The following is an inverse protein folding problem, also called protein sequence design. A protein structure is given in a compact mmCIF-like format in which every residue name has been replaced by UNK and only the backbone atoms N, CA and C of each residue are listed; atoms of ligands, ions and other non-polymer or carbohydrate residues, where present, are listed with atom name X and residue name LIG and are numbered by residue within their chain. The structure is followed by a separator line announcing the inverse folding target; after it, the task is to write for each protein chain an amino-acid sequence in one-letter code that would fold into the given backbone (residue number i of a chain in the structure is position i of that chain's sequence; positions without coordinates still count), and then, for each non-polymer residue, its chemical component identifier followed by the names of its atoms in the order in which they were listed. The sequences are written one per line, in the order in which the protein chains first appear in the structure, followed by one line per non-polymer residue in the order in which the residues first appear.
data_IF_492528873925
#
_entry.id   IF_492528873925
#
_cell.length_a   1.000
_cell.length_b   1.000
_cell.length_c   1.000
_cell.angle_alpha   90.00
_cell.angle_beta   90.00
_cell.angle_gamma   90.00
#
_symmetry.space_group_name_H-M   'P 1'
#
loop_
_entity.id
_entity.type
_entity.pdbx_description
1 polymer ?
#
# COMPACT_ATOMS: atom_id res chain seq x y z
N UNK A 1 23.76 3.01 15.09
CA UNK A 1 23.46 1.87 14.25
C UNK A 1 23.22 1.88 13.25
N UNK A 2 23.43 1.55 12.06
CA UNK A 2 23.35 1.65 10.44
C UNK A 2 22.08 1.47 9.94
N UNK A 3 21.21 1.62 9.15
CA UNK A 3 19.89 0.97 8.96
C UNK A 3 20.16 -0.19 8.28
N UNK A 4 21.48 -0.72 7.41
CA UNK A 4 20.97 -2.04 7.22
C UNK A 4 21.54 -2.44 8.43
N UNK A 5 21.65 -2.61 9.40
CA UNK A 5 21.72 -3.16 10.99
C UNK A 5 20.45 -3.43 11.75
N UNK A 6 19.86 -2.12 11.80
CA UNK A 6 18.43 -2.03 12.34
C UNK A 6 17.61 -2.85 11.33
N UNK A 7 17.21 -2.92 10.14
CA UNK A 7 16.34 -3.49 9.19
C UNK A 7 16.24 -5.31 9.80
N UNK A 8 18.03 -5.79 9.33
CA UNK A 8 18.42 -7.22 10.40
C UNK A 8 17.90 -7.67 11.82
N UNK A 9 18.26 -6.22 12.62
CA UNK A 9 17.42 -6.84 13.80
C UNK A 9 16.33 -7.09 13.91
N UNK A 10 15.21 -6.36 13.17
CA UNK A 10 14.04 -5.56 13.25
C UNK A 10 13.36 -7.08 12.44
N UNK A 11 13.49 -7.80 11.31
CA UNK A 11 13.64 -8.61 10.35
C UNK A 11 13.74 -9.87 10.94
N UNK A 12 14.77 -10.16 11.80
CA UNK A 12 14.68 -11.59 12.87
C UNK A 12 14.10 -11.72 13.87
N UNK A 13 13.49 -10.35 14.43
CA UNK A 13 12.87 -10.43 15.57
C UNK A 13 11.23 -11.01 14.94
N UNK A 14 10.64 -10.49 13.78
CA UNK A 14 9.35 -10.59 12.91
C UNK A 14 9.56 -11.76 12.81
N UNK A 15 10.45 -12.61 12.42
CA UNK A 15 11.06 -14.12 12.02
C UNK A 15 11.20 -14.47 13.01
N UNK A 16 11.01 -14.31 14.36
CA UNK A 16 11.12 -15.15 15.80
C UNK A 16 9.95 -15.03 16.24
N UNK A 17 9.02 -14.29 15.98
CA UNK A 17 7.76 -13.79 16.53
C UNK A 17 6.78 -14.79 15.67
N UNK A 18 6.55 -14.67 14.45
CA UNK A 18 6.57 -15.65 13.41
C UNK A 18 6.48 -16.87 13.72
N UNK A 19 7.38 -17.26 14.43
CA UNK A 19 7.54 -18.69 13.91
C UNK A 19 6.93 -19.29 15.27
N UNK A 20 7.15 -18.32 16.41
CA UNK A 20 6.52 -18.95 17.58
C UNK A 20 4.57 -18.48 17.43
N UNK A 21 4.11 -18.16 16.91
CA UNK A 21 2.65 -17.70 16.10
C UNK A 21 1.93 -19.01 16.28
N UNK A 22 2.38 -19.85 15.50
CA UNK A 22 1.78 -21.41 15.25
C UNK A 22 1.09 -22.02 17.17
N UNK A 23 1.78 -21.50 18.04
CA UNK A 23 1.73 -22.42 19.61
C UNK A 23 0.88 -20.87 20.04
N UNK A 24 0.81 -19.95 19.65
CA UNK A 24 -0.32 -18.54 20.41
C UNK A 24 0.34 -17.25 19.80
N UNK A 25 -0.94 -17.20 18.65
CA UNK A 25 -1.06 -16.12 18.01
C UNK A 25 -1.05 -15.29 19.05
N UNK A 26 -2.11 -14.98 20.04
CA UNK A 26 -2.51 -13.95 21.01
C UNK A 26 -0.77 -13.57 21.26
N UNK A 27 0.01 -14.53 21.88
CA UNK A 27 1.53 -13.99 22.22
C UNK A 27 2.08 -12.91 20.93
N UNK A 28 2.64 -13.41 20.05
CA UNK A 28 3.09 -13.16 18.75
C UNK A 28 2.32 -11.87 18.65
N UNK A 29 1.10 -11.74 18.39
CA UNK A 29 0.42 -10.19 18.10
C UNK A 29 0.74 -9.28 19.27
N UNK A 30 0.90 -9.55 20.97
CA UNK A 30 1.70 -9.05 21.62
C UNK A 30 2.87 -8.11 21.47
N UNK A 31 4.02 -9.68 21.42
CA UNK A 31 4.97 -9.24 20.93
C UNK A 31 5.04 -8.36 19.45
N UNK A 32 4.71 -8.26 18.95
CA UNK A 32 4.96 -7.46 17.59
C UNK A 32 4.87 -6.23 17.97
N UNK A 33 3.36 -5.94 18.56
CA UNK A 33 3.15 -4.45 18.78
C UNK A 33 4.18 -3.77 20.31
N UNK A 34 4.99 -4.74 21.17
CA UNK A 34 5.35 -4.42 21.78
C UNK A 34 6.94 -3.68 20.95
N UNK A 35 7.64 -4.94 20.37
CA UNK A 35 8.55 -4.64 19.40
C UNK A 35 8.32 -3.22 18.56
N UNK A 36 7.63 -3.22 18.06
CA UNK A 36 7.26 -2.25 17.03
C UNK A 36 7.14 -0.57 17.72
N UNK A 37 6.66 -0.89 19.29
CA UNK A 37 6.37 0.54 20.49
C UNK A 37 8.07 0.70 20.43
N UNK A 38 9.02 -0.43 20.96
CA UNK A 38 10.52 -0.33 21.32
C UNK A 38 11.11 0.04 19.93
N UNK A 39 10.90 -0.32 18.46
CA UNK A 39 11.49 0.21 17.53
C UNK A 39 11.21 1.60 17.00
N UNK A 40 10.31 2.04 17.61
CA UNK A 40 9.52 3.47 16.93
C UNK A 40 10.39 4.66 17.44
N UNK A 41 11.28 5.59 16.61
CA UNK A 41 11.52 6.58 17.19
C UNK A 41 11.07 7.91 16.49
N UNK A 42 10.27 7.66 15.29
CA UNK A 42 9.37 8.21 14.73
C UNK A 42 8.02 9.04 14.77
N UNK A 43 7.65 9.93 14.78
CA UNK A 43 5.87 10.56 15.13
C UNK A 43 4.83 9.85 14.79
N UNK A 44 5.57 9.01 13.24
CA UNK A 44 4.41 8.57 12.77
C UNK A 44 4.19 6.58 12.99
N UNK A 45 5.76 6.00 13.43
CA UNK A 45 5.81 4.43 14.36
C UNK A 45 5.08 5.04 15.87
N UNK A 46 4.79 6.10 16.44
CA UNK A 46 5.02 6.03 17.63
C UNK A 46 3.12 5.69 17.56
N UNK A 47 2.52 7.08 16.24
CA UNK A 47 1.16 7.19 16.01
C UNK A 47 0.61 6.08 15.87
N UNK A 48 0.81 4.94 14.80
CA UNK A 48 0.45 4.06 14.50
C UNK A 48 0.65 2.59 15.12
N UNK A 49 1.65 2.79 15.93
CA UNK A 49 1.63 1.41 17.05
C UNK A 49 0.99 2.05 18.82
N UNK A 50 0.86 2.67 18.91
CA UNK A 50 0.07 3.41 19.36
C UNK A 50 -1.52 2.82 19.51
N UNK A 51 -2.22 2.99 17.91
CA UNK A 51 -3.28 2.52 17.54
C UNK A 51 -3.24 1.27 17.57
N UNK A 52 -2.30 0.27 16.93
CA UNK A 52 -2.29 -1.16 17.28
C UNK A 52 -2.04 -1.70 18.75
N UNK A 53 -1.83 -1.37 19.56
CA UNK A 53 -2.11 -1.50 20.85
C UNK A 53 -2.88 -0.94 21.49
N UNK A 54 -3.60 0.41 20.85
CA UNK A 54 -5.11 0.65 21.67
C UNK A 54 -5.92 -0.52 21.38
N UNK A 55 -5.82 -0.88 19.70
CA UNK A 55 -6.74 -2.34 19.03
C UNK A 55 -6.40 -3.06 19.61
N UNK A 56 -5.52 -3.79 19.80
CA UNK A 56 -5.36 -5.05 20.43
C UNK A 56 -5.66 -5.28 21.51
N UNK A 57 -5.47 -4.05 22.22
CA UNK A 57 -5.86 -4.14 24.00
C UNK A 57 -7.66 -5.10 23.86
N UNK A 58 -8.40 -4.66 22.95
CA UNK A 58 -9.76 -5.26 23.02
C UNK A 58 -9.57 -6.70 22.71
N UNK A 59 -10.09 -7.74 24.08
CA UNK A 59 -9.24 -9.32 23.58
C UNK A 59 -10.14 -10.06 22.62
N UNK A 60 -11.85 -9.15 22.60
CA UNK A 60 -12.38 -9.69 21.23
C UNK A 60 -12.72 -9.04 19.97
N UNK A 61 -11.18 -8.90 19.47
CA UNK A 61 -11.25 -8.02 18.38
C UNK A 61 -11.08 -9.07 16.97
N UNK A 62 -11.71 -9.30 16.33
CA UNK A 62 -11.86 -9.55 14.98
C UNK A 62 -10.61 -9.91 14.18
N UNK A 63 -9.63 -8.90 15.03
CA UNK A 63 -8.28 -8.90 14.28
C UNK A 63 -7.48 -9.78 14.97
N UNK A 64 -7.79 -10.91 15.89
CA UNK A 64 -6.92 -11.95 16.06
C UNK A 64 -7.17 -13.05 15.56
N UNK A 65 -8.82 -13.42 15.08
CA UNK A 65 -8.78 -14.29 13.90
C UNK A 65 -8.20 -14.12 12.75
N UNK A 66 -8.38 -13.13 12.30
CA UNK A 66 -7.60 -12.43 11.24
C UNK A 66 -6.58 -12.83 10.67
N UNK A 67 -5.62 -12.00 11.52
CA UNK A 67 -4.19 -12.55 12.20
C UNK A 67 -3.82 -14.13 12.24
N UNK A 68 -4.52 -14.97 12.62
CA UNK A 68 -4.71 -16.23 12.89
C UNK A 68 -4.69 -16.36 11.46
N UNK A 69 -5.74 -16.75 10.67
CA UNK A 69 -6.17 -16.83 9.53
C UNK A 69 -4.85 -16.74 8.13
N UNK A 70 -4.43 -15.45 7.89
CA UNK A 70 -3.49 -14.80 8.00
C UNK A 70 -2.77 -15.74 7.56
N UNK A 71 -1.49 -15.62 9.18
CA UNK A 71 -0.73 -16.50 9.33
C UNK A 71 -0.34 -18.19 9.22
N UNK A 72 -1.47 -18.85 9.06
CA UNK A 72 -2.13 -20.06 8.22
C UNK A 72 -1.89 -20.22 6.71
N UNK A 73 -2.76 -19.49 5.74
CA UNK A 73 -3.02 -19.09 4.66
C UNK A 73 -1.95 -18.55 3.85
N UNK A 74 -1.09 -17.81 4.43
CA UNK A 74 -0.44 -16.73 3.48
C UNK A 74 1.23 -17.92 3.62
N UNK A 75 1.86 -17.47 3.04
CA UNK A 75 3.26 -17.69 2.92
C UNK A 75 3.88 -16.30 4.25
N UNK A 76 4.62 -16.81 5.23
CA UNK A 76 5.00 -16.12 6.02
C UNK A 76 6.42 -15.19 5.81
N UNK A 77 6.99 -15.69 4.69
CA UNK A 77 8.70 -14.45 4.26
C UNK A 77 7.92 -13.73 3.48
N UNK A 78 6.88 -13.90 2.43
CA UNK A 78 5.69 -12.67 1.74
C UNK A 78 5.21 -11.24 2.48
N UNK A 79 4.72 -12.08 3.75
CA UNK A 79 4.12 -11.09 4.81
C UNK A 79 5.55 -10.70 5.43
N UNK A 80 6.42 -11.42 5.48
CA UNK A 80 7.68 -10.26 5.93
C UNK A 80 8.41 -9.59 5.54
N UNK A 81 8.41 -10.24 4.21
CA UNK A 81 9.36 -8.49 2.93
C UNK A 81 8.48 -7.80 2.46
N UNK A 82 7.21 -7.91 2.07
CA UNK A 82 6.09 -6.71 1.99
C UNK A 82 6.05 -6.03 3.02
N UNK A 83 5.97 -6.35 4.33
CA UNK A 83 5.71 -5.50 5.99
C UNK A 83 7.15 -4.93 5.88
N UNK A 84 8.01 -5.49 5.97
CA UNK A 84 9.11 -4.97 6.27
C UNK A 84 9.47 -3.82 4.82
N UNK A 85 9.02 -3.82 3.63
CA UNK A 85 9.17 -3.06 2.29
C UNK A 85 8.16 -1.66 3.04
N UNK A 86 7.12 -2.07 3.89
CA UNK A 86 6.09 -0.79 3.89
C UNK A 86 6.24 -0.44 4.84
N UNK A 87 6.41 -0.50 6.61
CA UNK A 87 6.97 -0.02 7.51
C UNK A 87 8.62 0.50 7.52
N UNK A 88 8.79 -0.50 7.56
CA UNK A 88 10.66 0.12 7.28
C UNK A 88 11.01 0.56 6.86
N UNK A 89 11.16 0.33 5.32
CA UNK A 89 11.77 0.91 4.14
C UNK A 89 11.06 2.80 3.55
N UNK A 90 9.59 1.89 3.47
CA UNK A 90 8.58 3.39 3.49
C UNK A 90 8.45 4.05 4.53
N UNK A 91 7.84 3.64 5.71
CA UNK A 91 7.90 4.14 7.27
C UNK A 91 8.95 4.71 7.67
N UNK A 92 10.17 4.53 7.71
CA UNK A 92 11.27 4.70 8.11
C UNK A 92 12.67 5.22 7.42
N UNK A 93 12.87 4.44 7.03
CA UNK A 93 14.24 4.72 5.89
C UNK A 93 13.84 5.90 5.13
N UNK A 94 12.71 5.74 4.18
CA UNK A 94 12.63 6.34 3.60
C UNK A 94 11.23 8.12 3.86
N UNK A 95 11.00 7.61 4.83
CA UNK A 95 10.64 8.96 5.67
C UNK A 95 11.88 10.03 6.18
N UNK A 96 12.44 9.65 6.65
CA UNK A 96 14.16 9.94 6.82
C UNK A 96 14.74 10.88 5.51
N UNK A 97 15.02 10.18 4.85
CA UNK A 97 15.91 10.72 3.20
C UNK A 97 14.03 11.73 3.00
N UNK A 98 12.90 11.47 2.59
CA UNK A 98 11.79 12.81 2.31
C UNK A 98 12.17 14.02 3.37
N UNK A 99 12.09 13.78 4.65
CA UNK A 99 12.03 14.92 5.18
C UNK A 99 13.80 15.07 5.26
N UNK A 100 14.46 14.94 4.80
CA UNK A 100 16.22 15.71 4.39
C UNK A 100 15.75 16.28 3.36
N UNK A 101 15.09 15.90 2.23
CA UNK A 101 14.84 16.55 0.80
C UNK A 101 14.02 17.04 1.13
N UNK A 102 13.15 17.38 1.84
CA UNK A 102 12.47 18.64 2.15
C UNK A 102 13.06 19.53 3.14
N UNK A 103 13.77 19.69 3.78
CA UNK A 103 14.64 20.57 4.76
C UNK A 103 16.15 21.26 3.61
N UNK A 104 16.41 20.23 2.82
CA UNK A 104 17.48 20.59 2.20
C UNK A 104 17.21 21.45 0.98
N UNK A 105 16.00 21.10 -0.11
CA UNK A 105 15.65 20.99 -1.23
C UNK A 105 14.22 21.80 -1.40
N UNK A 106 13.12 21.74 -0.67
CA UNK A 106 11.95 22.76 -0.03
C UNK A 106 11.17 21.21 -1.29
N UNK A 107 11.72 20.60 -1.43
CA UNK A 107 10.85 19.34 -2.34
C UNK A 107 9.45 18.38 -0.94
N UNK A 108 8.45 18.88 -2.00
CA UNK A 108 7.02 17.64 -1.57
C UNK A 108 7.74 16.29 -1.97
N UNK A 109 8.09 15.62 -1.43
CA UNK A 109 8.32 13.73 -1.85
C UNK A 109 6.49 13.24 -1.78
N UNK A 110 6.48 12.49 -2.57
CA UNK A 110 5.01 11.80 -1.92
C UNK A 110 5.75 10.10 -1.48
N UNK A 111 5.08 9.99 -0.34
CA UNK A 111 5.31 8.79 0.65
C UNK A 111 4.48 7.66 -0.13
N UNK A 112 4.36 7.19 -1.02
CA UNK A 112 3.67 6.55 -2.44
C UNK A 112 3.45 6.91 -3.67
N UNK A 113 3.91 6.31 -4.66
CA UNK A 113 3.05 6.56 -6.60
C UNK A 113 2.30 5.52 -7.11
N UNK A 114 1.60 6.11 -7.69
CA UNK A 114 0.59 5.72 -8.53
C UNK A 114 1.50 5.28 -10.09
N UNK A 115 1.35 4.10 -10.46
CA UNK A 115 2.11 3.92 -11.63
C UNK A 115 1.05 2.96 -12.75
N UNK A 116 0.63 3.83 -13.46
CA UNK A 116 -0.25 3.28 -14.63
C UNK A 116 1.06 2.58 -15.89
N UNK A 117 0.94 1.34 -15.67
CA UNK A 117 1.98 1.18 -17.08
C UNK A 117 1.12 0.39 -17.76
N UNK A 118 1.60 0.97 -19.13
CA UNK A 118 1.31 0.21 -20.30
C UNK A 118 2.14 -1.23 -20.59
N UNK A 119 1.76 -1.84 -20.22
CA UNK A 119 2.49 -3.61 -20.33
C UNK A 119 2.22 -4.27 -21.79
N UNK A 120 1.96 -3.12 -23.03
CA UNK A 120 2.28 -3.29 -24.38
C UNK A 120 3.50 -3.26 -24.45
N UNK A 121 4.29 -2.41 -24.02
CA UNK A 121 5.88 -2.61 -24.33
C UNK A 121 6.66 -3.59 -24.08
N UNK A 122 7.38 -4.10 -25.06
CA UNK A 122 8.09 -5.33 -25.08
C UNK A 122 9.25 -5.18 -24.15
N UNK A 123 10.26 -4.56 -23.45
CA UNK A 123 11.21 -4.16 -22.41
C UNK A 123 10.49 -2.99 -21.70
N UNK A 124 9.50 -3.96 -20.82
CA UNK A 124 8.92 -2.83 -19.19
C UNK A 124 10.19 -2.55 -18.56
N UNK A 125 10.86 -3.33 -18.30
CA UNK A 125 12.40 -3.14 -17.18
C UNK A 125 13.37 -1.94 -17.66
N UNK A 126 13.84 -1.30 -18.94
CA UNK A 126 14.19 -0.44 -20.00
C UNK A 126 13.51 0.63 -19.31
N UNK A 127 12.06 0.53 -19.96
CA UNK A 127 11.48 2.11 -20.00
C UNK A 127 11.05 2.43 -18.61
N UNK A 128 11.13 1.38 -17.28
CA UNK A 128 10.08 2.43 -16.15
C UNK A 128 11.39 2.07 -14.73
N UNK A 129 12.76 1.28 -15.20
CA UNK A 129 13.52 0.84 -13.79
C UNK A 129 13.81 1.90 -13.90
N UNK A 130 14.35 3.05 -14.12
CA UNK A 130 14.87 4.51 -13.87
C UNK A 130 13.46 5.40 -12.99
N UNK A 131 12.44 4.82 -13.02
CA UNK A 131 11.67 5.31 -12.34
C UNK A 131 11.58 5.37 -10.76
N UNK A 132 11.98 3.28 -10.46
CA UNK A 132 12.25 3.18 -9.60
C UNK A 132 13.59 3.42 -8.36
N UNK A 133 14.25 4.03 -9.25
CA UNK A 133 16.07 4.05 -9.39
C UNK A 133 15.97 5.86 -8.70
N UNK A 134 15.06 6.33 -9.51
CA UNK A 134 15.15 7.77 -8.94
C UNK A 134 14.21 8.21 -8.02
N UNK A 135 13.21 6.91 -7.53
CA UNK A 135 12.19 7.47 -6.35
C UNK A 135 12.70 6.72 -5.11
N UNK A 136 13.69 5.96 -5.19
CA UNK A 136 14.17 5.47 -3.95
C UNK A 136 15.58 6.35 -3.53
N UNK A 137 16.01 7.26 -4.23
CA UNK A 137 16.56 8.35 -4.25
C UNK A 137 16.39 8.87 -3.52
N UNK A 138 14.98 9.82 -3.58
CA UNK A 138 14.29 10.58 -3.06
C UNK A 138 13.35 10.13 -1.58
N UNK A 139 13.58 8.63 -1.31
CA UNK A 139 13.05 8.32 -0.21
C UNK A 139 11.64 7.26 -0.56
N UNK A 140 11.15 7.12 -1.61
CA UNK A 140 10.00 6.54 -2.13
C UNK A 140 10.09 5.09 -2.14
N UNK A 141 9.51 4.19 -1.16
CA UNK A 141 9.65 2.54 -1.16
C UNK A 141 8.13 2.36 -1.51
N UNK A 142 7.49 2.63 -1.79
CA UNK A 142 6.37 2.08 -1.66
C UNK A 142 5.22 2.69 -3.07
N UNK A 143 4.80 1.41 -3.73
CA UNK A 143 4.69 1.64 -5.39
C UNK A 143 3.22 0.92 -5.60
N UNK A 144 1.96 1.47 -6.22
CA UNK A 144 0.63 1.07 -6.51
C UNK A 144 0.81 0.95 -8.20
N UNK A 145 1.11 -0.20 -8.76
CA UNK A 145 1.26 -0.77 -9.68
C UNK A 145 -0.30 -1.14 -10.62
N UNK A 146 -0.65 -0.59 -11.78
CA UNK A 146 -1.84 -0.64 -12.37
C UNK A 146 -1.63 -0.90 -14.00
N UNK A 147 -2.32 -2.19 -14.40
CA UNK A 147 -2.27 -1.80 -16.28
C UNK A 147 -3.78 -2.44 -16.61
N UNK A 148 -3.92 -2.06 -17.74
CA UNK A 148 -4.92 -2.59 -18.87
C UNK A 148 -4.85 -3.75 -19.35
N UNK A 149 -3.90 -4.00 -19.40
CA UNK A 149 -3.60 -4.82 -19.89
C UNK A 149 -2.84 -6.34 -18.77
N UNK A 150 -2.11 -7.01 -19.64
CA UNK A 150 -1.39 -8.14 -18.52
C UNK A 150 -0.20 -7.80 -17.39
N UNK A 151 -1.55 -8.11 -16.21
CA UNK A 151 -0.29 -7.48 -15.09
C UNK A 151 0.84 -8.90 -14.95
N UNK A 152 0.48 -9.77 -15.63
CA UNK A 152 2.08 -11.20 -15.79
C UNK A 152 3.24 -10.16 -15.95
N UNK A 153 2.75 -9.43 -16.84
CA UNK A 153 4.30 -8.76 -17.62
C UNK A 153 4.50 -7.89 -16.66
N UNK A 154 4.36 -7.23 -15.74
CA UNK A 154 5.02 -6.13 -14.77
C UNK A 154 5.42 -7.34 -13.34
N UNK A 155 5.44 -8.31 -13.27
CA UNK A 155 6.07 -9.08 -12.36
C UNK A 155 7.68 -8.84 -12.47
N UNK A 156 8.42 -8.75 -13.45
CA UNK A 156 10.30 -8.78 -13.81
C UNK A 156 10.19 -7.54 -13.31
N UNK A 157 9.69 -6.25 -13.08
CA UNK A 157 9.60 -5.17 -12.99
C UNK A 157 9.91 -4.99 -11.04
N UNK A 158 8.92 -5.99 -11.01
CA UNK A 158 8.57 -6.13 -9.06
C UNK A 158 9.46 -6.84 -8.56
N UNK A 159 10.41 -7.79 -9.41
CA UNK A 159 11.72 -8.71 -8.89
C UNK A 159 12.48 -7.59 -8.69
N UNK A 160 12.99 -6.96 -9.95
CA UNK A 160 14.19 -5.95 -10.23
C UNK A 160 13.90 -5.07 -8.86
N UNK A 161 12.83 -4.99 -8.26
CA UNK A 161 12.74 -3.90 -7.36
C UNK A 161 12.56 -4.19 -5.57
N UNK A 162 13.50 -5.15 -5.11
CA UNK A 162 12.42 -6.15 -3.79
C UNK A 162 13.07 -5.25 -2.51
N UNK A 163 13.53 -4.51 -2.39
CA UNK A 163 13.13 -3.27 -1.50
C UNK A 163 12.19 -2.63 -1.66
N UNK A 164 11.23 -2.95 -2.26
CA UNK A 164 10.01 -1.73 -2.80
C UNK A 164 8.72 -2.67 -2.11
N UNK A 165 7.97 -1.64 -1.40
CA UNK A 165 6.15 -2.52 -1.23
C UNK A 165 5.79 -2.61 -2.29
N UNK A 166 5.19 -3.38 -3.40
CA UNK A 166 4.27 -3.31 -4.62
C UNK A 166 3.23 -3.59 -4.19
N UNK A 167 2.28 -3.00 -4.66
CA UNK A 167 0.68 -3.23 -4.50
C UNK A 167 0.37 -3.10 -6.10
N UNK A 168 -0.09 -4.41 -6.11
CA UNK A 168 -0.46 -4.44 -7.74
C UNK A 168 -1.62 -4.80 -8.18
N UNK A 169 -2.25 -3.91 -8.24
CA UNK A 169 -3.61 -3.85 -9.05
C UNK A 169 -4.15 -4.16 -10.23
N UNK A 170 -4.98 -5.42 -10.20
CA UNK A 170 -5.65 -6.00 -11.30
C UNK A 170 -7.13 -5.99 -11.21
N UNK A 171 -7.56 -6.28 -12.61
CA UNK A 171 -9.05 -6.99 -12.87
C UNK A 171 -9.46 -8.52 -12.20
N UNK A 172 -9.93 -8.90 -11.71
CA UNK A 172 -10.22 -10.11 -11.08
C UNK A 172 -10.11 -11.43 -12.26
N UNK A 173 -10.46 -11.10 -13.59
CA UNK A 173 -10.20 -12.00 -14.58
C UNK A 173 -8.49 -12.39 -15.22
N UNK A 174 -7.74 -11.31 -14.63
CA UNK A 174 -6.65 -11.49 -15.12
C UNK A 174 -6.08 -12.39 -13.72
N UNK A 175 -6.27 -12.78 -12.83
CA UNK A 175 -5.87 -13.70 -11.84
C UNK A 175 -6.25 -15.00 -12.31
N UNK A 176 -5.23 -15.39 -13.11
CA UNK A 176 -5.09 -17.03 -12.93
C UNK A 176 -4.53 -18.06 -12.50
N UNK A 177 -4.52 -19.27 -12.65
CA UNK A 177 -3.63 -20.24 -11.82
C UNK A 177 -2.30 -19.75 -12.54
N UNK A 178 -1.93 -19.53 -13.82
CA UNK A 178 -0.86 -19.28 -14.33
C UNK A 178 -0.03 -18.16 -13.54
N UNK A 179 -0.93 -16.80 -13.40
CA UNK A 179 -0.64 -15.87 -12.67
C UNK A 179 -0.32 -15.90 -11.41
N UNK A 180 -0.79 -16.23 -10.72
CA UNK A 180 -0.62 -16.96 -9.10
C UNK A 180 0.69 -17.81 -9.53
N UNK A 181 0.97 -18.60 -10.20
CA UNK A 181 2.11 -19.64 -9.64
C UNK A 181 3.34 -18.72 -10.34
N UNK A 182 3.20 -17.48 -11.23
CA UNK A 182 4.39 -16.98 -11.96
C UNK A 182 4.71 -16.11 -10.53
N UNK A 183 3.84 -15.32 -9.63
CA UNK A 183 3.78 -14.66 -8.26
C UNK A 183 4.18 -14.88 -7.42
N UNK A 184 4.20 -16.68 -7.00
CA UNK A 184 4.74 -16.89 -6.07
C UNK A 184 6.73 -16.68 -5.52
N UNK A 185 7.27 -16.25 -6.49
CA UNK A 185 8.76 -16.00 -6.54
C UNK A 185 9.14 -14.51 -5.65
N UNK A 186 8.11 -13.79 -5.56
CA UNK A 186 7.74 -12.28 -5.18
C UNK A 186 7.39 -12.28 -3.79
N UNK A 187 8.48 -11.96 -3.15
CA UNK A 187 8.08 -11.53 -1.64
C UNK A 187 8.00 -9.97 -1.01
N UNK A 188 7.83 -8.83 -1.99
CA UNK A 188 7.88 -7.38 -2.07
C UNK A 188 6.07 -7.48 -2.57
N UNK A 189 5.08 -8.00 -2.45
CA UNK A 189 4.08 -7.67 -3.66
C UNK A 189 2.86 -7.77 -2.07
N UNK A 190 1.88 -6.98 -2.67
CA UNK A 190 0.31 -7.21 -2.25
C UNK A 190 -0.51 -7.31 -3.91
N UNK A 191 -1.25 -8.18 -3.86
CA UNK A 191 -2.05 -8.16 -4.89
C UNK A 191 -3.59 -7.46 -4.86
N UNK A 192 -3.85 -6.54 -4.96
CA UNK A 192 -5.26 -6.07 -5.36
C UNK A 192 -6.23 -6.03 -6.44
N UNK A 193 -7.33 -6.95 -6.14
CA UNK A 193 -8.56 -7.87 -6.64
C UNK A 193 -9.20 -6.88 -6.77
N UNK A 194 -9.71 -6.26 -8.29
CA UNK A 194 -10.95 -5.84 -8.57
C UNK A 194 -12.41 -6.49 -8.10
N UNK A 195 -13.10 -5.35 -7.25
CA UNK A 195 -14.63 -6.31 -6.75
C UNK A 195 -15.27 -5.87 -7.79
N UNK A 196 -15.74 -7.23 -8.35
CA UNK A 196 -16.89 -7.67 -9.62
C UNK A 196 -16.83 -9.29 -9.53
N UNK A 197 -17.19 -9.65 -10.62
CA UNK A 197 -18.50 -10.73 -10.85
C UNK A 197 -17.52 -12.10 -10.79
N UNK A 198 -15.97 -11.84 -11.02
CA UNK A 198 -14.62 -13.24 -10.92
C UNK A 198 -13.69 -12.39 -9.40
N UNK A 199 -14.61 -11.94 -8.45
CA UNK A 199 -13.24 -11.40 -7.21
C UNK A 199 -13.28 -12.83 -6.64
N UNK A 200 -14.65 -13.70 -6.53
CA UNK A 200 -14.46 -14.79 -5.37
C UNK A 200 -13.62 -15.94 -5.89
N UNK A 201 -13.39 -16.17 -6.95
CA UNK A 201 -12.58 -17.12 -8.23
C UNK A 201 -10.85 -16.47 -7.65
N UNK A 202 -10.79 -15.36 -8.20
CA UNK A 202 -9.23 -15.08 -7.75
C UNK A 202 -8.90 -14.86 -6.84
N UNK A 203 -10.02 -14.59 -5.57
CA UNK A 203 -9.42 -14.48 -4.25
C UNK A 203 -9.04 -16.27 -3.72
N UNK A 204 -10.22 -16.90 -4.41
CA UNK A 204 -9.47 -19.02 -3.95
C UNK A 204 -8.43 -19.16 -4.56
N UNK A 205 -8.10 -18.70 -6.11
CA UNK A 205 -6.64 -18.65 -6.32
C UNK A 205 -5.55 -18.30 -5.94
N UNK A 206 -5.53 -16.53 -5.34
CA UNK A 206 -4.58 -16.57 -4.65
C UNK A 206 -4.16 -16.76 -3.43
N UNK A 207 -4.93 -17.44 -2.66
CA UNK A 207 -5.52 -18.12 -0.92
C UNK A 207 -4.25 -19.53 -1.19
N UNK A 208 -5.26 -20.21 -2.25
CA UNK A 208 -4.63 -21.86 -2.77
C UNK A 208 -2.60 -21.57 -3.13
N UNK A 209 -2.82 -20.94 -3.65
CA UNK A 209 -0.68 -20.41 -3.58
C UNK A 209 -0.54 -19.51 -2.75
N UNK A 210 -0.95 -19.35 -1.48
CA UNK A 210 -0.54 -18.64 -0.11
C UNK A 210 -0.03 -17.02 -0.46
N UNK A 211 -0.42 -16.83 -1.25
CA UNK A 211 0.16 -14.89 -1.99
C UNK A 211 -0.46 -14.13 -0.70
N UNK A 212 -0.22 -13.18 -0.77
CA UNK A 212 -0.46 -11.39 -0.12
C UNK A 212 -1.82 -10.68 -0.92
N UNK A 213 -2.79 -11.15 -0.49
CA UNK A 213 -3.54 -10.52 -1.44
C UNK A 213 -5.17 -9.52 -0.57
N UNK A 214 -5.64 -8.37 -1.36
CA UNK A 214 -6.60 -7.54 -1.01
C UNK A 214 -7.71 -7.50 -2.11
N UNK A 215 -8.80 -7.06 -1.43
CA UNK A 215 -10.14 -6.87 -2.70
C UNK A 215 -9.72 -4.71 -2.46
N UNK A 216 -10.23 -4.79 -4.06
CA UNK A 216 -10.38 -2.92 -3.72
C UNK A 216 -11.65 -3.08 -4.78
N UNK A 217 -12.07 -1.83 -4.38
CA UNK A 217 -13.49 -1.29 -5.28
C UNK A 217 -12.89 0.35 -5.42
N UNK A 218 -13.02 0.53 -6.82
CA UNK A 218 -13.38 1.94 -7.31
C UNK A 218 -15.02 2.45 -6.66
N UNK A 219 -15.45 3.45 -6.31
CA UNK A 219 -16.33 4.08 -6.19
C UNK A 219 -16.78 5.39 -6.83
N UNK A 220 -18.36 5.51 -7.69
CA UNK A 220 -18.54 6.77 -7.58
C UNK A 220 -19.54 6.99 -6.61
N UNK A 221 -20.14 8.65 -6.22
CA UNK A 221 -21.86 9.15 -5.72
C UNK A 221 -22.75 7.83 -5.41
N UNK A 222 -22.48 7.31 -6.85
CA UNK A 222 -23.92 6.20 -6.46
C UNK A 222 -23.65 4.33 -6.36
N UNK A 223 -22.49 4.56 -5.88
CA UNK A 223 -21.75 3.12 -6.06
C UNK A 223 -20.83 3.31 -4.50
N UNK A 224 -21.37 4.05 -3.73
CA UNK A 224 -21.08 4.46 -2.28
C UNK A 224 -21.94 3.11 -1.18
N UNK A 225 -22.98 2.85 -1.61
CA UNK A 225 -23.94 2.49 -0.32
C UNK A 225 -23.42 0.60 -0.43
N UNK A 226 -22.72 0.33 -1.19
CA UNK A 226 -22.12 -1.16 -0.23
C UNK A 226 -20.67 -0.73 0.73
N UNK A 227 -20.43 0.27 0.45
CA UNK A 227 -19.49 0.73 1.27
C UNK A 227 -20.03 1.05 2.41
N UNK A 228 -21.18 1.64 2.14
CA UNK A 228 -20.91 2.15 4.25
C UNK A 228 -22.42 1.71 4.61
N UNK A 229 -23.04 0.58 4.19
CA UNK A 229 -23.74 -0.27 4.40
C UNK A 229 -22.67 -1.71 5.14
N UNK A 230 -21.34 -1.48 4.69
CA UNK A 230 -20.34 -2.61 5.46
C UNK A 230 -20.66 -4.01 4.40
N UNK A 231 -21.48 -4.17 3.44
CA UNK A 231 -21.57 -5.25 2.80
C UNK A 231 -20.71 -5.31 2.29
N UNK A 232 -19.64 -4.74 2.00
CA UNK A 232 -18.34 -5.00 0.99
C UNK A 232 -17.33 -5.42 2.06
N UNK A 233 -17.03 -4.79 3.52
CA UNK A 233 -16.09 -5.37 3.96
C UNK A 233 -16.81 -6.34 4.62
N UNK A 234 -17.97 -7.01 4.82
CA UNK A 234 -18.06 -7.87 4.83
C UNK A 234 -17.93 -9.30 3.75
N UNK A 235 -18.17 -9.38 2.50
CA UNK A 235 -17.74 -9.88 1.68
C UNK A 235 -15.98 -9.81 1.84
N UNK A 236 -15.56 -9.33 1.68
CA UNK A 236 -14.02 -8.88 2.41
C UNK A 236 -13.81 -9.89 2.96
N UNK A 237 -14.24 -10.18 3.87
CA UNK A 237 -13.89 -10.81 5.31
C UNK A 237 -14.67 -12.41 4.93
N UNK A 238 -15.52 -12.53 4.38
CA UNK A 238 -15.41 -13.87 3.46
C UNK A 238 -14.59 -14.42 2.53
N UNK A 239 -13.99 -13.76 1.98
CA UNK A 239 -12.87 -14.10 0.75
C UNK A 239 -11.47 -13.86 1.66
N UNK A 240 -11.80 -14.20 3.35
CA UNK A 240 -10.91 -14.28 3.52
C UNK A 240 -9.45 -12.82 3.53
N UNK A 241 -9.68 -11.84 3.08
CA UNK A 241 -8.93 -10.20 2.82
C UNK A 241 -8.05 -10.01 4.26
N UNK A 242 -7.37 -9.78 4.48
CA UNK A 242 -6.36 -9.24 5.37
C UNK A 242 -6.86 -7.77 5.21
N UNK A 243 -7.04 -7.17 4.23
CA UNK A 243 -7.31 -5.53 3.80
C UNK A 243 -8.64 -5.66 2.56
N UNK A 244 -9.26 -4.51 3.20
CA UNK A 244 -10.42 -4.08 1.84
C UNK A 244 -9.97 -2.53 1.25
N UNK A 245 -9.73 -2.29 0.13
CA UNK A 245 -9.73 -0.86 -0.01
C UNK A 245 -10.65 -0.05 -1.08
N UNK A 246 -10.75 1.17 -0.95
CA UNK A 246 -11.44 1.99 -1.62
C UNK A 246 -10.98 3.13 -2.33
N UNK A 247 -11.14 3.57 -3.18
CA UNK A 247 -10.98 4.20 -4.04
C UNK A 247 -11.78 5.19 -4.47
N UNK A 248 -11.65 6.72 -4.05
CA UNK A 248 -12.69 7.41 -5.22
C UNK A 248 -12.53 7.39 -6.45
N UNK A 249 -13.49 7.73 -7.19
CA UNK A 249 -13.76 8.02 -9.13
C UNK A 249 -13.09 9.53 -8.78
N UNK A 250 -12.37 9.99 -9.80
CA UNK A 250 -12.26 11.55 -9.73
C UNK A 250 -13.32 12.48 -9.69
N UNK A 251 -14.89 11.84 -10.54
CA UNK A 251 -15.32 12.40 -10.36
C UNK A 251 -16.73 12.13 -9.00
N UNK A 252 -16.11 11.93 -8.08
CA UNK A 252 -16.21 11.26 -6.93
C UNK A 252 -16.70 12.68 -5.73
N UNK A 253 -18.07 13.37 -5.42
CA UNK A 253 -18.29 14.23 -4.77
C UNK A 253 -17.52 14.32 -3.28
N UNK A 254 -16.93 15.34 -3.11
CA UNK A 254 -16.22 15.52 -1.82
C UNK A 254 -17.37 15.57 -0.75
N UNK A 255 -18.06 15.53 -0.44
CA UNK A 255 -19.13 14.97 0.70
C UNK A 255 -19.33 13.33 0.70
N UNK A 256 -19.07 13.06 -0.37
CA UNK A 256 -19.28 10.78 -0.55
C UNK A 256 -17.97 10.79 -0.16
N UNK A 257 -16.81 11.28 -0.94
CA UNK A 257 -15.19 10.65 -0.40
C UNK A 257 -15.50 10.82 1.00
N UNK A 258 -15.89 12.15 2.21
CA UNK A 258 -15.17 12.69 3.64
C UNK A 258 -16.45 11.27 4.36
N UNK A 259 -17.74 11.10 3.11
CA UNK A 259 -18.67 10.16 4.43
C UNK A 259 -18.44 8.70 4.28
N UNK A 260 -17.53 8.10 3.10
CA UNK A 260 -17.36 6.81 3.07
C UNK A 260 -15.73 7.10 4.00
N UNK A 261 -14.40 7.91 4.07
CA UNK A 261 -13.64 7.87 4.91
C UNK A 261 -13.96 7.93 6.43
N UNK A 262 -15.18 8.64 6.71
CA UNK A 262 -15.59 8.41 7.77
C UNK A 262 -15.75 6.92 8.41
N UNK A 263 -16.79 6.12 7.30
CA UNK A 263 -17.12 5.18 7.26
C UNK A 263 -16.08 3.64 7.69
N UNK A 264 -15.00 4.13 6.63
CA UNK A 264 -13.96 3.24 6.77
C UNK A 264 -13.08 3.44 8.26
N UNK A 265 -12.72 4.17 8.36
CA UNK A 265 -12.52 4.84 10.15
C UNK A 265 -12.75 4.35 10.80
N UNK A 266 -14.20 4.87 11.04
CA UNK A 266 -15.13 4.09 12.25
C UNK A 266 -15.07 2.53 11.99
N UNK A 267 -14.96 1.93 10.90
CA UNK A 267 -15.28 0.01 10.71
C UNK A 267 -14.04 0.21 11.42
N UNK A 268 -12.79 0.66 10.91
CA UNK A 268 -11.58 0.01 11.10
C UNK A 268 -11.01 0.25 13.03
N UNK A 269 -11.43 1.16 13.39
CA UNK A 269 -11.46 1.56 14.92
C UNK A 269 -11.99 0.73 15.91
N UNK A 270 -13.40 0.76 15.26
CA UNK A 270 -14.12 -0.01 16.41
C UNK A 270 -14.06 -1.51 15.76
N UNK A 271 -13.05 -2.12 14.74
CA UNK A 271 -12.74 -3.58 14.73
C UNK A 271 -13.64 -4.14 14.31
N UNK A 272 -14.90 -3.75 13.47
CA UNK A 272 -16.31 -4.51 12.84
C UNK A 272 -16.11 -5.66 12.40
N UNK A 273 -15.25 -5.94 11.72
CA UNK A 273 -15.01 -6.63 10.30
C UNK A 273 -13.60 -7.54 10.37
N UNK A 274 -13.18 -8.89 10.33
CA UNK A 274 -12.35 -9.57 10.10
C UNK A 274 -11.73 -9.13 8.38
N UNK A 275 -11.09 -7.89 8.60
CA UNK A 275 -10.57 -7.49 7.02
C UNK A 275 -10.24 -6.02 7.84
N UNK A 276 -9.19 -5.25 7.48
CA UNK A 276 -8.75 -4.06 7.82
C UNK A 276 -8.96 -3.09 6.70
N UNK A 277 -10.13 -1.89 6.83
CA UNK A 277 -10.77 -1.28 5.74
C UNK A 277 -9.76 0.17 5.42
N UNK A 278 -9.08 0.05 3.96
CA UNK A 278 -8.59 1.24 4.04
C UNK A 278 -8.94 1.85 3.15
N UNK A 279 -9.08 3.73 2.94
CA UNK A 279 -9.14 4.39 1.93
C UNK A 279 -7.91 4.61 1.40
N UNK A 280 -7.65 4.52 0.40
CA UNK A 280 -6.77 4.34 -0.15
C UNK A 280 -5.66 6.24 -0.37
N UNK A 281 -6.78 6.37 -0.85
CA UNK A 281 -6.47 8.19 -1.52
C UNK A 281 -6.25 8.42 0.67
N UNK A 282 -7.02 9.10 1.30
CA UNK A 282 -7.17 9.58 2.73
C UNK A 282 -6.08 9.02 3.59
N UNK A 283 -6.08 7.61 3.53
CA UNK A 283 -4.72 6.95 4.12
C UNK A 283 -3.33 7.40 3.67
N UNK A 284 -3.00 7.15 2.32
CA UNK A 284 -1.92 7.80 1.92
C UNK A 284 -1.39 8.69 2.13
N UNK A 285 -2.51 10.22 2.12
CA UNK A 285 -1.89 11.51 2.52
C UNK A 285 -1.88 11.99 3.64
N UNK A 286 -2.78 11.41 4.36
CA UNK A 286 -3.03 11.39 5.71
C UNK A 286 -0.81 10.60 6.01
N UNK A 287 -0.43 9.64 5.90
CA UNK A 287 0.75 9.12 6.27
C UNK A 287 1.73 9.69 5.30
N UNK A 288 1.38 10.74 4.35
CA UNK A 288 2.89 11.66 4.03
C UNK A 288 2.80 12.81 4.59
N UNK A 289 1.34 13.40 5.12
CA UNK A 289 1.60 14.54 6.13
C UNK A 289 2.01 14.19 7.16
N UNK A 290 2.07 13.07 7.60
CA UNK A 290 2.74 12.51 8.84
C UNK A 290 3.56 12.94 9.02
N UNK A 291 4.84 12.14 7.40
CA UNK A 291 6.18 12.25 7.19
C UNK A 291 6.37 13.32 6.61
N UNK A 292 5.78 14.18 6.08
CA UNK A 292 6.36 15.49 5.51
C UNK A 292 5.26 16.43 4.96
N UNK A 293 4.78 17.28 5.77
CA UNK A 293 3.65 17.87 5.60
C UNK A 293 4.51 19.29 4.34
N UNK A 294 3.04 19.71 3.34
CA UNK A 294 1.73 19.03 2.68
C UNK A 294 2.98 18.01 1.76
N UNK A 295 0.93 16.43 2.17
CA UNK A 295 1.55 15.82 1.15
C UNK A 295 0.53 16.13 -0.58
N UNK A 296 1.13 15.08 -1.32
CA UNK A 296 0.24 15.06 -2.20
C UNK A 296 0.24 13.45 -2.66
N UNK A 297 -0.89 13.77 -3.57
CA UNK A 297 -0.77 12.09 -4.18
C UNK A 297 -0.88 12.18 -5.47
N UNK A 298 0.10 11.71 -6.47
CA UNK A 298 0.76 11.98 -7.20
C UNK A 298 0.78 10.11 -8.22
N UNK A 299 0.62 10.35 -9.15
CA UNK A 299 0.94 9.61 -10.11
C UNK A 299 1.00 9.72 -11.69
N UNK A 300 1.10 8.65 -11.94
CA UNK A 300 2.13 8.65 -13.69
C UNK A 300 0.77 7.92 -14.06
N UNK A 301 0.44 8.40 -15.61
CA UNK A 301 -0.26 7.61 -16.63
C UNK A 301 0.41 6.67 -17.74
N UNK A 302 0.25 5.53 -18.38
CA UNK A 302 0.51 4.81 -19.47
C UNK A 302 1.51 5.93 -20.30
N UNK A 303 1.15 7.00 -20.65
CA UNK A 303 2.03 7.60 -21.54
C UNK A 303 3.03 8.64 -20.83
N UNK A 304 2.91 8.28 -19.54
CA UNK A 304 4.27 9.16 -18.45
C UNK A 304 3.85 10.23 -17.98
N UNK A 305 2.46 11.22 -18.41
CA UNK A 305 1.63 12.01 -17.73
C UNK A 305 1.65 12.14 -16.56
N UNK A 306 2.01 12.93 -15.61
CA UNK A 306 1.91 13.25 -14.34
C UNK A 306 0.35 13.81 -13.94
N UNK A 307 -0.39 12.94 -13.01
CA UNK A 307 -1.60 13.29 -12.82
C UNK A 307 -1.47 13.46 -10.74
N UNK A 308 -2.77 13.97 -10.50
CA UNK A 308 -2.68 14.46 -8.90
C UNK A 308 -4.03 14.75 -8.61
N UNK A 309 -4.45 13.23 -7.54
CA UNK A 309 -5.85 12.90 -7.45
C UNK A 309 -6.63 14.17 -5.96
N UNK A 310 -5.88 15.45 -5.69
CA UNK A 310 -6.54 16.73 -4.98
C UNK A 310 -5.77 17.88 -5.84
N UNK A 311 -5.70 17.85 -6.92
CA UNK A 311 -5.21 19.39 -7.82
C UNK A 311 -6.73 19.58 -8.43
N UNK A 312 -7.10 20.81 -8.19
CA UNK A 312 -8.06 21.38 -8.69
C UNK A 312 -8.73 21.40 -10.58
N UNK A 313 -8.01 20.52 -10.91
CA UNK A 313 -7.81 20.29 -12.48
C UNK A 313 -6.22 21.35 -12.67
N UNK A 314 -5.39 22.01 -12.59
CA UNK A 314 -4.34 22.41 -12.32
C UNK A 314 -3.55 21.35 -14.15
N UNK A 315 -3.54 21.24 -14.84
CA UNK A 315 -2.98 20.40 -15.74
C UNK A 315 -1.28 20.46 -14.90
N UNK A 316 -0.83 19.84 -15.19
CA UNK A 316 0.84 19.49 -14.10
C UNK A 316 1.49 18.85 -16.03
N UNK A 317 2.45 19.82 -16.57
CA UNK A 317 2.62 19.39 -17.85
C UNK A 317 4.15 18.73 -18.16
N UNK A 318 4.15 17.64 -16.86
CA UNK A 318 5.40 17.43 -17.00
C UNK A 318 5.37 15.49 -17.11
N UNK A 319 6.10 14.81 -18.18
CA UNK A 319 6.67 13.48 -18.51
C UNK A 319 7.80 12.85 -17.97
N UNK A 320 7.27 11.69 -16.73
CA UNK A 320 8.32 10.67 -15.98
C UNK A 320 9.63 10.47 -16.97
N UNK A 321 9.01 10.24 -18.30
CA UNK A 321 9.99 9.62 -19.23
C UNK A 321 11.04 10.88 -19.89
N UNK A 322 10.51 12.09 -19.68
CA UNK A 322 11.48 13.02 -20.51
C UNK A 322 12.04 13.82 -19.51
N UNK A 323 11.43 13.62 -18.22
CA UNK A 323 12.25 14.82 -17.14
C UNK A 323 13.07 13.81 -16.39
N UNK A 324 13.77 14.27 -15.27
CA UNK A 324 13.79 13.36 -14.04
C UNK A 324 12.67 13.62 -12.73
N UNK A 325 12.40 12.68 -12.15
CA UNK A 325 11.63 12.64 -11.15
C UNK A 325 11.47 13.95 -10.31
N UNK A 326 12.85 13.88 -9.95
CA UNK A 326 13.52 15.27 -9.22
C UNK A 326 12.64 16.79 -9.53
N UNK A 327 12.87 16.70 -10.77
CA UNK A 327 12.96 18.18 -11.48
C UNK A 327 11.22 18.27 -11.42
N UNK A 328 11.01 17.27 -11.86
CA UNK A 328 9.04 17.12 -11.96
C UNK A 328 8.25 17.84 -10.72
N UNK A 329 8.82 16.88 -9.55
CA UNK A 329 8.84 17.57 -8.05
C UNK A 329 9.18 18.68 -7.37
N UNK A 330 10.28 19.17 -8.11
CA UNK A 330 10.45 20.42 -8.00
C UNK A 330 9.23 21.71 -8.26
N UNK A 331 8.59 21.47 -9.70
CA UNK A 331 8.44 21.86 -10.42
C UNK A 331 6.68 22.13 -10.02
N UNK A 332 6.23 21.25 -9.92
CA UNK A 332 4.68 20.42 -9.53
C UNK A 332 4.37 21.25 -8.06
N UNK A 333 5.34 21.69 -7.24
CA UNK A 333 5.07 22.04 -5.80
C UNK A 333 5.40 23.58 -5.82
N UNK A 334 6.11 24.29 -6.58
CA UNK A 334 6.04 25.61 -6.51
C UNK A 334 5.07 26.44 -6.72
N UNK A 335 3.92 25.48 -7.35
CA UNK A 335 2.38 26.24 -7.84
C UNK A 335 2.07 26.84 -6.35
N UNK A 336 1.96 26.27 -5.58
CA UNK A 336 0.88 26.44 -4.64
C UNK A 336 1.46 27.66 -3.22
N UNK A 337 2.99 28.14 -3.92
CA UNK A 337 3.08 28.99 -2.64
C UNK A 337 2.78 30.77 -2.69
N UNK A 338 2.16 30.81 -4.31
CA UNK A 338 1.51 32.33 -4.61
C UNK A 338 0.24 32.69 -4.81
N UNK A 339 -0.74 31.77 -4.07
CA UNK A 339 -1.98 31.75 -3.61
C UNK A 339 -2.84 32.28 -2.27
#
# INVERSE_FOLDING_TARGET
MTAKTSRIIIKTFVRTALKDADESPERCTRNLVDMALHFSKGRFQQEFFEMARAMLNNDNSPYYPLIEDTLRHMDKEKLIEFGMNLGYNGCTEGAHIVRKIKRTENINVPWLFFLNIDSSYADLHSRYQAIFDQGKELGIYVYCLYTDGDPEKLLPLIEHNPDCAMILLCNSAAVTEDFAKAAESLNNMLIGVAYDDNTDTACLVLRDHRLLYSIYRMYTDTESDEILSGSYARFAEEMHCPFVAVLADPGCSASVRENVYKAVVGARVAQKYRTIPIDLFYDIERIGNIISPPSSIIGFKPDGSIYNIGSDGNPLEHNIFNESLRDILKESFSIDQES
#
